data_IF_773801695437
#
_entry.id   IF_773801695437
#
_cell.length_a   1.000
_cell.length_b   1.000
_cell.length_c   1.000
_cell.angle_alpha   90.00
_cell.angle_beta   90.00
_cell.angle_gamma   90.00
#
_symmetry.space_group_name_H-M   'P 1'
#
loop_
_entity.id
_entity.type
_entity.pdbx_description
1 polymer ?
#
# COMPACT_ATOMS: atom_id res chain seq x y z
N UNK A 1 -19.79 7.10 -8.22
CA UNK A 1 -18.65 6.14 -7.68
C UNK A 1 -19.05 5.98 -6.40
N UNK A 2 -19.46 5.45 -5.53
CA UNK A 2 -19.27 5.42 -3.77
C UNK A 2 -18.08 5.38 -3.21
N UNK A 3 -17.21 6.30 -2.97
CA UNK A 3 -15.98 6.36 -2.08
C UNK A 3 -16.41 5.43 -1.23
N UNK A 4 -15.58 4.16 -0.82
CA UNK A 4 -15.44 3.77 0.58
C UNK A 4 -14.58 4.17 1.75
N UNK A 5 -15.16 5.00 3.33
CA UNK A 5 -14.26 5.55 4.10
C UNK A 5 -13.12 4.51 4.34
N UNK A 6 -11.74 4.67 4.86
CA UNK A 6 -10.79 4.15 4.65
C UNK A 6 -10.48 4.60 6.44
N UNK A 7 -9.21 4.05 7.01
CA UNK A 7 -8.42 4.32 7.80
C UNK A 7 -7.07 5.29 7.78
N UNK A 8 -6.65 4.58 6.63
CA UNK A 8 -5.34 5.09 6.31
C UNK A 8 -5.35 5.51 4.66
N UNK A 9 -4.33 5.58 4.01
CA UNK A 9 -4.20 5.58 2.77
C UNK A 9 -5.60 6.08 1.84
N UNK A 10 -5.81 7.34 2.57
CA UNK A 10 -7.22 8.14 1.54
C UNK A 10 -6.95 9.12 0.77
N UNK A 11 -5.40 9.08 0.49
CA UNK A 11 -5.47 9.64 -1.32
C UNK A 11 -5.06 8.96 -1.93
N UNK A 12 -5.46 7.65 -1.76
CA UNK A 12 -5.78 6.82 -2.70
C UNK A 12 -7.22 6.57 -3.17
N UNK A 13 -8.03 6.35 -4.10
CA UNK A 13 -9.56 6.15 -4.51
C UNK A 13 -9.57 4.56 -3.95
N UNK A 14 -10.88 4.27 -2.93
CA UNK A 14 -11.50 2.92 -3.72
C UNK A 14 -12.46 3.09 -3.35
N UNK A 15 -13.36 1.90 -4.24
CA UNK A 15 -14.37 1.87 -4.64
C UNK A 15 -15.07 0.32 -5.14
N UNK A 16 -16.30 0.25 -4.99
CA UNK A 16 -16.88 -0.90 -5.95
C UNK A 16 -17.22 -1.02 -6.90
N UNK A 17 -16.99 -1.90 -7.92
CA UNK A 17 -16.85 -2.16 -9.19
C UNK A 17 -18.21 -3.23 -9.66
N UNK A 18 -18.86 -2.81 -10.66
CA UNK A 18 -20.35 -3.80 -11.12
C UNK A 18 -20.59 -4.56 -12.36
N UNK A 19 -20.48 -5.99 -12.39
CA UNK A 19 -20.55 -5.92 -13.75
C UNK A 19 -22.09 -6.88 -13.83
N UNK A 20 -22.49 -6.21 -14.36
CA UNK A 20 -24.30 -6.85 -14.49
C UNK A 20 -24.46 -7.09 -16.34
N UNK A 21 -24.93 -8.36 -16.09
CA UNK A 21 -25.19 -8.48 -17.44
C UNK A 21 -24.00 -7.77 -18.62
N UNK A 22 -22.95 -7.80 -18.21
CA UNK A 22 -21.50 -7.28 -18.53
C UNK A 22 -20.78 -7.99 -20.23
N UNK A 23 -21.29 -7.94 -21.15
CA UNK A 23 -21.05 -8.41 -22.49
C UNK A 23 -19.73 -7.86 -22.80
N UNK A 24 -18.75 -8.62 -22.88
CA UNK A 24 -17.09 -7.89 -23.44
C UNK A 24 -16.50 -8.75 -25.07
N UNK A 25 -16.16 -8.03 -26.20
CA UNK A 25 -15.42 -9.31 -27.51
C UNK A 25 -14.31 -10.32 -26.97
N UNK A 26 -14.50 -11.28 -27.75
CA UNK A 26 -13.62 -12.48 -27.25
C UNK A 26 -12.18 -11.72 -27.81
N UNK A 27 -11.70 -10.79 -28.25
CA UNK A 27 -10.50 -10.17 -28.38
C UNK A 27 -9.95 -8.89 -26.91
N UNK A 28 -10.76 -9.15 -25.88
CA UNK A 28 -10.19 -8.23 -24.57
C UNK A 28 -9.68 -9.80 -23.89
N UNK A 29 -9.93 -10.95 -24.37
CA UNK A 29 -9.03 -12.26 -23.09
C UNK A 29 -7.49 -11.63 -23.56
N UNK A 30 -7.11 -11.48 -22.20
CA UNK A 30 -5.73 -11.50 -21.89
C UNK A 30 -5.01 -12.45 -21.41
N UNK A 31 -4.05 -12.90 -22.17
CA UNK A 31 -3.78 -14.40 -21.96
C UNK A 31 -4.07 -15.04 -22.68
N UNK A 32 -4.43 -16.97 -22.04
CA UNK A 32 -4.51 -17.93 -22.56
C UNK A 32 -5.85 -18.47 -21.64
N UNK A 33 -7.03 -18.93 -22.06
CA UNK A 33 -8.43 -19.36 -21.63
C UNK A 33 -7.90 -20.00 -20.64
N UNK A 34 -8.53 -20.08 -19.09
CA UNK A 34 -8.04 -20.91 -18.52
C UNK A 34 -7.01 -21.10 -17.76
N UNK A 35 -6.10 -19.90 -17.95
CA UNK A 35 -4.32 -19.63 -17.22
C UNK A 35 -4.56 -17.94 -15.86
N UNK A 36 -5.84 -18.01 -15.97
CA UNK A 36 -6.17 -16.81 -14.89
C UNK A 36 -4.74 -16.85 -13.45
N UNK A 37 -5.35 -17.99 -12.88
CA UNK A 37 -4.50 -18.04 -11.66
C UNK A 37 -3.28 -17.86 -11.45
N UNK A 38 -2.41 -18.59 -12.37
CA UNK A 38 -1.00 -18.35 -12.80
C UNK A 38 -0.92 -16.98 -12.73
N UNK A 39 -1.24 -16.44 -14.01
CA UNK A 39 -1.22 -15.16 -14.42
C UNK A 39 -1.28 -14.07 -13.48
N UNK A 40 -2.33 -14.23 -12.29
CA UNK A 40 -2.50 -12.93 -11.33
C UNK A 40 -1.20 -13.59 -10.34
N UNK A 41 -0.92 -14.76 -9.87
CA UNK A 41 0.34 -14.56 -8.87
C UNK A 41 1.58 -14.16 -9.44
N UNK A 42 1.72 -14.32 -10.81
CA UNK A 42 2.99 -14.10 -11.32
C UNK A 42 2.91 -12.01 -10.60
N UNK A 43 1.99 -11.62 -10.92
CA UNK A 43 1.81 -10.11 -10.93
C UNK A 43 1.99 -9.90 -9.08
N UNK A 44 0.98 -10.97 -8.48
CA UNK A 44 1.31 -10.56 -6.98
C UNK A 44 2.16 -10.79 -6.08
N UNK A 45 3.23 -11.99 -6.94
CA UNK A 45 4.77 -11.96 -6.28
C UNK A 45 5.58 -10.28 -6.39
N UNK A 46 5.62 -10.24 -8.10
CA UNK A 46 6.08 -8.81 -7.63
C UNK A 46 5.77 -7.56 -6.82
N UNK A 47 4.71 -7.14 -6.19
CA UNK A 47 3.74 -6.39 -5.65
C UNK A 47 4.48 -6.89 -4.32
N UNK A 48 4.48 -8.10 -4.02
CA UNK A 48 4.72 -8.05 -3.02
C UNK A 48 6.51 -7.63 -2.34
N UNK A 49 7.51 -7.53 -3.51
CA UNK A 49 8.79 -7.35 -3.31
C UNK A 49 8.40 -5.58 -3.17
N UNK A 50 7.58 -5.29 -4.22
CA UNK A 50 7.12 -3.22 -3.82
C UNK A 50 6.87 -3.20 -2.53
N UNK A 51 5.64 -3.91 -1.78
CA UNK A 51 5.29 -3.72 -0.71
C UNK A 51 6.50 -3.52 0.09
N UNK A 52 7.02 -4.63 0.70
CA UNK A 52 8.40 -4.73 1.27
C UNK A 52 9.39 -3.61 1.32
N UNK A 53 9.75 -3.39 0.13
CA UNK A 53 10.38 -1.76 -0.40
C UNK A 53 9.84 -0.60 0.42
N UNK A 54 8.32 -0.32 0.19
CA UNK A 54 7.81 0.65 0.81
C UNK A 54 7.50 0.97 2.63
N UNK A 55 7.78 -0.49 2.57
CA UNK A 55 7.70 -1.09 4.28
C UNK A 55 8.96 -0.20 5.20
N UNK A 56 10.01 -0.52 4.01
CA UNK A 56 11.67 -0.51 4.32
C UNK A 56 11.84 1.20 4.60
N UNK A 57 10.83 1.69 3.41
CA UNK A 57 11.65 3.21 3.01
C UNK A 57 10.59 3.96 4.56
N UNK A 58 9.06 3.27 4.70
CA UNK A 58 8.62 3.99 5.58
C UNK A 58 9.45 3.82 7.19
N UNK A 59 9.85 2.55 7.60
CA UNK A 59 10.33 2.44 8.60
C UNK A 59 11.53 3.26 8.73
N UNK A 60 12.24 3.61 7.46
CA UNK A 60 13.44 4.89 7.76
C UNK A 60 13.22 5.85 7.98
N UNK A 61 12.29 6.26 7.24
CA UNK A 61 11.19 7.71 7.48
C UNK A 61 10.66 7.76 9.30
N UNK A 62 10.57 7.21 9.56
CA UNK A 62 9.29 6.56 10.87
C UNK A 62 10.53 7.35 12.09
N UNK A 63 11.53 6.24 12.16
CA UNK A 63 13.30 6.23 12.95
C UNK A 63 13.67 8.15 12.76
N UNK A 64 13.81 8.19 11.57
CA UNK A 64 14.48 9.57 11.25
C UNK A 64 13.80 10.41 11.91
N UNK A 65 12.33 10.36 12.20
CA UNK A 65 11.17 11.17 12.73
C UNK A 65 11.04 11.52 14.14
N UNK A 66 11.16 10.10 14.56
CA UNK A 66 11.42 9.87 16.05
C UNK A 66 12.66 10.37 16.54
N UNK A 67 13.70 10.07 15.90
CA UNK A 67 14.79 10.63 16.62
C UNK A 67 15.27 11.88 16.76
N UNK A 68 14.73 12.49 15.75
CA UNK A 68 14.82 13.68 15.37
C UNK A 68 13.79 14.67 16.72
N UNK A 69 12.69 13.87 17.07
CA UNK A 69 11.99 14.51 18.06
C UNK A 69 12.53 14.26 19.62
N UNK A 70 13.28 13.35 19.50
CA UNK A 70 13.62 13.09 20.74
C UNK A 70 14.68 14.19 20.93
N UNK A 71 15.32 14.12 20.35
CA UNK A 71 16.81 15.19 20.86
C UNK A 71 16.05 16.56 21.01
N UNK A 72 15.02 17.02 20.65
CA UNK A 72 14.32 18.02 20.97
C UNK A 72 13.40 18.36 21.51
N UNK A 73 12.68 17.68 22.02
CA UNK A 73 11.87 17.28 22.99
C UNK A 73 12.82 17.14 24.49
N UNK A 74 12.13 17.97 25.28
CA UNK A 74 12.64 18.58 26.71
C UNK A 74 11.52 18.03 27.62
N UNK A 75 11.67 16.92 28.84
CA UNK A 75 10.86 17.05 30.06
C UNK A 75 11.68 16.90 31.22
N UNK A 76 11.47 17.19 32.42
CA UNK A 76 11.95 16.61 33.80
C UNK A 76 13.62 17.48 33.74
N UNK A 77 13.70 19.00 32.76
CA UNK A 77 15.09 19.37 32.46
C UNK A 77 16.13 18.16 31.66
N UNK A 78 15.61 17.47 31.05
CA UNK A 78 17.11 16.74 29.94
C UNK A 78 15.56 16.63 28.90
N UNK A 79 16.19 16.06 27.40
CA UNK A 79 16.22 15.64 26.75
C UNK A 79 15.60 13.90 26.83
N UNK A 80 14.52 13.70 25.91
CA UNK A 80 13.85 12.33 26.05
C UNK A 80 14.70 11.70 25.40
N UNK A 81 15.55 11.84 24.75
CA UNK A 81 16.24 10.80 23.62
C UNK A 81 17.60 10.64 24.77
N UNK A 82 18.21 11.45 25.58
CA UNK A 82 19.21 10.99 26.59
C UNK A 82 19.13 9.65 27.48
N UNK A 83 19.87 9.08 27.15
CA UNK A 83 20.41 7.83 28.24
C UNK A 83 21.61 8.45 29.63
#
# INVERSE_FOLDING_TARGET
MRRLKKMGGRAVDTNEVFFDNYTIPSSSLIGAKNKDFEMILHGMNAECCLLAGEALGLGYASLSKATSFVKTRVVFKRQIGMN
#
